data_IF_455947898486
#
_entry.id   IF_455947898486
#
_cell.length_a   1.000
_cell.length_b   1.000
_cell.length_c   1.000
_cell.angle_alpha   90.00
_cell.angle_beta   90.00
_cell.angle_gamma   90.00
#
_symmetry.space_group_name_H-M   'P 1'
#
loop_
_entity.id
_entity.type
_entity.pdbx_description
1 polymer ?
#
# COMPACT_ATOMS: atom_id res chain seq x y z
N UNK A 1 15.38 7.14 -0.30
CA UNK A 1 14.01 7.95 -0.52
C UNK A 1 14.44 9.50 -0.08
N UNK A 2 15.34 9.90 0.34
CA UNK A 2 15.49 11.11 0.55
C UNK A 2 15.25 12.59 -0.04
N UNK A 3 15.84 12.07 -1.33
CA UNK A 3 15.24 13.27 -2.35
C UNK A 3 13.59 13.23 -2.76
N UNK A 4 12.47 12.49 -2.41
CA UNK A 4 11.26 12.55 -3.06
C UNK A 4 10.34 13.59 -2.31
N UNK A 5 9.65 14.37 -2.57
CA UNK A 5 8.65 15.38 -1.98
C UNK A 5 7.78 14.61 -1.35
N UNK A 6 7.49 14.95 -0.25
CA UNK A 6 6.14 14.77 0.18
C UNK A 6 4.78 13.75 -0.09
N UNK A 7 4.63 14.76 -0.99
CA UNK A 7 3.69 14.33 -2.47
C UNK A 7 3.81 12.93 -2.89
N UNK A 8 5.16 12.64 -3.19
CA UNK A 8 5.43 11.90 -4.43
C UNK A 8 5.58 10.33 -3.35
N UNK A 9 5.96 10.77 -1.93
CA UNK A 9 5.99 9.40 -0.83
C UNK A 9 4.81 9.27 -0.66
N UNK A 10 3.79 10.14 -0.70
CA UNK A 10 2.57 9.65 -0.15
C UNK A 10 1.55 8.89 -1.54
N UNK A 11 2.42 8.99 -2.66
CA UNK A 11 1.80 8.35 -3.90
C UNK A 11 2.41 6.97 -3.98
N UNK A 12 3.32 7.18 -3.57
CA UNK A 12 4.44 5.61 -3.54
C UNK A 12 3.84 4.48 -2.86
N UNK A 13 3.36 5.27 -1.39
CA UNK A 13 3.08 4.54 -0.24
C UNK A 13 1.34 4.26 -0.87
N UNK A 14 0.56 4.58 -1.75
CA UNK A 14 -0.44 4.49 -1.84
C UNK A 14 -0.40 3.39 -2.69
N UNK A 15 0.63 3.13 -3.86
CA UNK A 15 0.74 2.43 -4.82
C UNK A 15 1.33 1.08 -4.27
N UNK A 16 1.75 1.32 -2.99
CA UNK A 16 2.43 -0.22 -2.38
C UNK A 16 1.54 -0.74 -1.57
N UNK A 17 0.49 0.24 -0.92
CA UNK A 17 -0.30 -0.36 -0.10
C UNK A 17 -1.64 -0.94 -1.00
N UNK A 18 -2.14 -0.34 -1.83
CA UNK A 18 -2.94 -0.61 -2.86
C UNK A 18 -2.61 -2.47 -3.83
N UNK A 19 -1.15 -2.03 -4.00
CA UNK A 19 -1.04 -3.68 -4.49
C UNK A 19 -0.57 -4.88 -3.33
N UNK A 20 -0.70 -4.44 -2.18
CA UNK A 20 -0.52 -5.22 -1.15
C UNK A 20 -1.89 -5.64 -0.78
N UNK A 21 -2.78 -5.09 -0.79
CA UNK A 21 -3.88 -5.39 0.06
C UNK A 21 -5.21 -5.84 -1.55
N UNK A 22 -5.15 -5.16 -2.14
CA UNK A 22 -5.99 -5.34 -3.29
C UNK A 22 -5.19 -6.27 -4.30
N UNK A 23 -3.95 -6.21 -4.46
CA UNK A 23 -3.43 -7.48 -5.39
C UNK A 23 -3.51 -6.15 -6.77
N UNK A 24 -3.95 -5.17 -6.91
CA UNK A 24 -3.86 -4.86 -8.64
C UNK A 24 -4.35 -3.20 -8.33
N UNK A 25 -3.40 -2.28 -9.16
CA UNK A 25 -3.93 -1.08 -9.05
C UNK A 25 -3.89 -0.26 -10.57
N UNK A 26 -4.93 0.38 -10.68
CA UNK A 26 -4.73 1.28 -12.08
C UNK A 26 -4.27 2.79 -11.95
N UNK A 27 -4.25 3.93 -13.12
CA UNK A 27 -3.79 4.79 -13.20
C UNK A 27 -4.77 5.61 -12.70
N UNK A 28 -6.29 5.05 -12.84
CA UNK A 28 -7.80 5.75 -12.44
C UNK A 28 -7.70 6.31 -11.40
N UNK A 29 -7.05 5.17 -10.57
CA UNK A 29 -6.97 4.62 -8.89
C UNK A 29 -6.12 6.14 -7.99
N UNK A 30 -5.15 6.42 -8.96
CA UNK A 30 -3.99 7.34 -8.67
C UNK A 30 -4.19 9.05 -8.73
N UNK A 31 -5.40 8.87 -9.95
CA UNK A 31 -5.72 10.09 -10.47
C UNK A 31 -6.90 10.40 -9.96
N UNK A 32 -8.07 9.62 -9.77
CA UNK A 32 -9.31 10.03 -8.15
C UNK A 32 -8.96 10.30 -6.95
N UNK A 33 -8.08 9.57 -6.59
CA UNK A 33 -7.40 9.34 -5.22
C UNK A 33 -6.50 10.87 -4.74
N UNK A 34 -5.96 11.19 -5.36
CA UNK A 34 -4.79 12.19 -5.34
C UNK A 34 -5.35 13.68 -6.36
N UNK A 35 -6.48 13.53 -7.42
CA UNK A 35 -6.29 14.57 -8.29
C UNK A 35 -5.21 15.16 -9.37
N UNK A 36 -4.56 14.02 -9.93
CA UNK A 36 -3.35 14.19 -10.39
C UNK A 36 -3.78 13.87 -12.00
N UNK A 37 -3.30 14.42 -12.95
CA UNK A 37 -2.67 13.93 -14.86
C UNK A 37 -2.73 12.81 -14.85
N UNK A 38 -3.16 12.31 -15.80
CA UNK A 38 -2.92 10.54 -15.67
C UNK A 38 -1.11 10.34 -16.69
N UNK A 39 -0.81 11.51 -16.56
CA UNK A 39 0.62 11.26 -16.82
C UNK A 39 1.34 11.26 -15.60
N UNK A 40 1.11 12.54 -15.04
CA UNK A 40 2.10 12.11 -13.43
C UNK A 40 1.51 11.06 -12.74
N UNK A 41 0.42 10.24 -12.92
CA UNK A 41 -0.05 9.11 -12.64
C UNK A 41 1.04 7.91 -13.41
N UNK A 42 0.88 7.79 -14.40
CA UNK A 42 2.05 6.74 -15.36
C UNK A 42 3.58 7.19 -14.52
N UNK A 43 4.22 8.32 -14.25
CA UNK A 43 5.71 8.70 -13.72
C UNK A 43 5.24 8.03 -12.32
N UNK A 44 4.30 8.00 -11.76
CA UNK A 44 4.36 7.54 -10.43
C UNK A 44 4.57 6.05 -10.29
N UNK A 45 3.75 5.35 -11.20
CA UNK A 45 4.09 3.89 -11.25
C UNK A 45 5.22 3.32 -12.06
N UNK A 46 5.77 4.26 -13.24
CA UNK A 46 7.15 4.01 -12.94
C UNK A 46 8.04 3.93 -12.33
N UNK A 47 8.00 5.33 -11.29
CA UNK A 47 8.75 4.94 -9.74
C UNK A 47 9.23 4.42 -9.47
N UNK A 48 7.64 3.91 -9.32
CA UNK A 48 7.85 2.65 -7.97
C UNK A 48 8.01 1.41 -8.61
N UNK A 49 8.15 1.23 -9.81
CA UNK A 49 8.43 0.05 -10.34
C UNK A 49 10.34 0.33 -10.74
N UNK A 50 10.93 1.26 -10.68
CA UNK A 50 12.49 1.54 -10.88
C UNK A 50 12.80 1.16 -8.87
N UNK A 51 11.99 1.61 -8.37
CA UNK A 51 12.19 1.98 -6.82
C UNK A 51 12.08 -0.12 -6.23
N UNK A 52 11.01 -0.77 -6.48
CA UNK A 52 10.59 -1.77 -6.50
C UNK A 52 10.39 -3.00 -7.59
N UNK A 53 11.36 -3.06 -8.45
CA UNK A 53 10.59 -4.14 -9.83
C UNK A 53 10.19 -5.46 -9.69
N UNK A 54 10.53 -5.89 -8.57
CA UNK A 54 9.91 -7.35 -8.23
C UNK A 54 8.26 -7.48 -7.39
N UNK A 55 7.60 -5.72 -7.20
CA UNK A 55 6.55 -5.55 -6.37
C UNK A 55 5.17 -5.18 -7.38
N UNK A 56 5.11 -4.75 -8.79
CA UNK A 56 4.88 -4.93 -9.66
C UNK A 56 4.96 -5.33 -11.02
N UNK A 57 3.78 -5.93 -11.51
CA UNK A 57 4.12 -6.27 -13.07
C UNK A 57 2.85 -5.37 -13.80
N UNK A 58 2.90 -5.30 -14.89
CA UNK A 58 1.77 -4.70 -16.03
C UNK A 58 1.30 -6.10 -16.78
N UNK A 59 -0.01 -5.93 -16.56
CA UNK A 59 -0.80 -7.15 -17.68
C UNK A 59 -1.13 -6.29 -18.61
N UNK A 60 -0.73 -6.50 -19.99
CA UNK A 60 -1.12 -5.91 -21.40
C UNK A 60 -3.03 -6.55 -21.44
N UNK A 61 -2.85 -7.24 -21.12
CA UNK A 61 -4.71 -7.78 -21.62
C UNK A 61 -5.65 -7.27 -20.65
N UNK A 62 -5.18 -7.51 -19.28
CA UNK A 62 -6.06 -6.38 -18.28
C UNK A 62 -5.83 -5.16 -18.26
N UNK A 63 -4.76 -4.44 -18.69
CA UNK A 63 -4.43 -3.15 -18.33
C UNK A 63 -4.24 -2.80 -16.99
N UNK A 64 -3.97 -3.17 -16.18
CA UNK A 64 -3.50 -3.60 -15.16
C UNK A 64 -2.28 -3.39 -14.22
N UNK A 65 -1.68 -2.94 -13.29
CA UNK A 65 -0.32 -3.42 -12.63
C UNK A 65 -0.53 -4.11 -11.64
N UNK A 66 -0.24 -5.48 -11.60
CA UNK A 66 -0.92 -6.33 -10.90
C UNK A 66 0.71 -6.88 -9.71
N UNK A 67 -0.08 -6.92 -8.40
CA UNK A 67 1.32 -7.54 -7.55
C UNK A 67 1.70 -9.22 -8.07
N UNK A 68 3.01 -9.52 -8.16
CA UNK A 68 3.84 -10.64 -8.82
C UNK A 68 3.79 -11.39 -6.73
N UNK A 69 4.11 -12.38 -6.80
CA UNK A 69 4.30 -13.39 -6.06
C UNK A 69 5.55 -13.72 -4.99
N UNK A 70 6.29 -12.54 -4.95
CA UNK A 70 7.62 -12.18 -4.65
C UNK A 70 7.44 -10.90 -3.64
N UNK A 71 6.28 -10.11 -3.74
CA UNK A 71 5.96 -8.89 -2.97
C UNK A 71 6.96 -8.76 -2.26
N UNK A 72 7.21 -7.46 -1.72
CA UNK A 72 7.65 -7.26 -0.16
C UNK A 72 7.56 -6.06 -0.30
N UNK A 73 6.69 -5.09 0.69
CA UNK A 73 6.27 -3.80 0.71
C UNK A 73 7.59 -3.21 0.84
N UNK A 74 7.83 -1.77 -0.14
CA UNK A 74 8.55 -0.84 0.11
C UNK A 74 8.52 -0.02 1.33
N UNK A 75 7.52 0.56 1.68
CA UNK A 75 7.32 1.10 2.81
C UNK A 75 7.00 0.29 4.16
N UNK A 76 7.36 0.98 5.40
CA UNK A 76 7.17 -0.39 6.66
C UNK A 76 5.65 0.40 6.99
N UNK A 77 4.19 -0.32 7.56
CA UNK A 77 3.50 -0.17 7.69
C UNK A 77 3.20 -0.46 9.02
N UNK A 78 2.28 0.64 9.85
CA UNK A 78 2.22 -0.48 11.18
C UNK A 78 0.56 -0.79 11.11
N UNK A 79 0.86 -2.31 11.01
CA UNK A 79 -0.02 -3.22 11.30
C UNK A 79 -1.51 -2.76 12.05
N UNK A 80 -1.47 -2.02 13.25
CA UNK A 80 -2.63 -1.30 13.83
C UNK A 80 -3.22 -0.32 12.77
N UNK A 81 -2.22 0.76 12.98
CA UNK A 81 -2.93 1.80 12.02
C UNK A 81 -3.34 1.47 10.46
N UNK A 82 -2.76 0.33 9.44
CA UNK A 82 -3.06 -0.37 8.28
C UNK A 82 -4.65 -0.78 8.64
N UNK A 83 -4.67 -1.59 9.75
CA UNK A 83 -6.25 -2.22 10.32
C UNK A 83 -7.34 -1.43 10.37
N UNK A 84 -6.97 0.04 11.08
CA UNK A 84 -7.94 0.68 11.60
C UNK A 84 -7.99 1.47 10.22
N UNK A 85 -7.63 1.83 9.14
CA UNK A 85 -7.63 2.38 7.67
C UNK A 85 -8.08 1.53 7.09
N UNK A 86 -8.43 0.23 7.07
CA UNK A 86 -9.05 -0.45 6.28
C UNK A 86 -9.90 -1.03 6.97
N UNK A 87 -10.42 -0.95 7.63
CA UNK A 87 -11.49 -1.19 8.57
C UNK A 87 -12.78 0.11 8.65
N UNK A 88 -11.90 1.52 8.29
CA UNK A 88 -12.55 2.82 8.61
C UNK A 88 -12.72 3.37 6.86
N UNK A 89 -11.80 2.87 6.34
CA UNK A 89 -12.08 3.82 5.05
C UNK A 89 -11.07 4.87 4.49
N UNK A 90 -10.25 4.81 5.62
CA UNK A 90 -9.26 6.30 5.62
C UNK A 90 -7.76 6.06 5.83
N UNK A 91 -7.23 6.37 4.65
CA UNK A 91 -5.31 6.60 5.25
C UNK A 91 -4.61 5.02 4.19
N UNK A 92 -3.39 5.08 4.48
CA UNK A 92 -2.45 4.47 3.64
C UNK A 92 -1.72 3.82 4.80
N UNK A 93 -2.38 3.70 6.04
CA UNK A 93 -1.69 3.10 7.40
C UNK A 93 -0.13 3.35 7.08
N UNK A 94 0.72 4.58 7.01
CA UNK A 94 1.69 4.98 7.02
C UNK A 94 2.23 5.65 7.87
N UNK A 95 3.57 5.45 9.00
CA UNK A 95 3.83 5.97 10.43
C UNK A 95 4.72 6.93 9.56
N UNK A 96 4.16 7.98 9.70
CA UNK A 96 5.38 9.27 10.49
C UNK A 96 5.61 9.18 11.88
N UNK A 97 6.52 8.64 12.21
CA UNK A 97 6.78 8.73 13.59
C UNK A 97 6.87 10.53 13.99
N UNK A 98 6.04 10.46 14.16
CA UNK A 98 5.76 11.85 15.36
C UNK A 98 6.24 10.94 16.57
N UNK A 99 7.32 11.66 17.06
CA UNK A 99 7.54 11.33 18.47
C UNK A 99 6.50 12.05 19.50
N UNK A 100 6.22 10.92 19.94
CA UNK A 100 5.00 11.38 21.50
C UNK A 100 5.52 12.59 22.41
N UNK A 101 5.19 13.70 22.48
CA UNK A 101 5.62 14.69 23.28
C UNK A 101 5.63 14.16 24.99
N UNK A 102 4.79 13.05 25.07
CA UNK A 102 5.06 12.81 26.60
C UNK A 102 5.31 11.28 26.57
N UNK A 103 6.54 11.36 27.07
CA UNK A 103 7.15 9.30 27.13
C UNK A 103 6.13 8.79 27.97
N UNK A 104 5.27 7.90 27.25
CA UNK A 104 4.57 6.97 28.23
C UNK A 104 5.25 5.66 27.51
N UNK A 105 5.03 4.69 28.44
CA UNK A 105 5.06 3.33 27.99
C UNK A 105 3.80 2.68 27.33
N UNK A 106 3.39 2.30 26.18
CA UNK A 106 2.83 2.04 25.86
C UNK A 106 2.83 0.11 25.81
N UNK A 107 2.05 -0.45 26.22
CA UNK A 107 1.37 -1.92 26.68
C UNK A 107 1.82 -3.06 25.49
N UNK A 108 2.98 -4.05 25.36
CA UNK A 108 3.17 -4.52 24.53
C UNK A 108 1.89 -5.37 24.04
N UNK A 109 1.56 -4.78 22.30
CA UNK A 109 0.52 -5.35 22.05
C UNK A 109 0.32 -6.70 21.61
N UNK A 110 -0.07 -7.90 22.05
CA UNK A 110 -0.27 -9.20 22.22
C UNK A 110 -1.05 -9.42 21.13
N UNK A 111 -1.92 -8.90 20.81
CA UNK A 111 -2.83 -8.86 19.20
C UNK A 111 -1.76 -8.18 17.91
N UNK A 112 -0.71 -8.71 17.26
CA UNK A 112 -0.16 -8.18 16.46
C UNK A 112 -0.68 -9.57 15.05
N UNK A 113 -1.60 -9.64 14.28
CA UNK A 113 -1.88 -10.51 13.44
C UNK A 113 -0.79 -10.38 12.00
N UNK A 114 -0.28 -11.38 11.81
CA UNK A 114 0.92 -11.20 10.48
C UNK A 114 0.06 -10.13 9.52
N UNK A 115 0.82 -9.30 8.76
CA UNK A 115 0.36 -8.28 7.87
C UNK A 115 -0.04 -8.92 6.40
N UNK A 116 0.72 -10.05 6.10
CA UNK A 116 0.57 -10.78 4.72
C UNK A 116 -0.85 -11.57 5.44
N UNK A 117 -0.87 -12.48 6.29
CA UNK A 117 -2.49 -13.03 6.22
C UNK A 117 -3.36 -11.55 6.04
N UNK A 118 -3.10 -10.91 6.73
CA UNK A 118 -4.49 -9.73 6.59
C UNK A 118 -4.27 -9.32 4.88
N UNK A 119 -3.79 -8.92 4.54
CA UNK A 119 -3.31 -8.34 3.20
C UNK A 119 -4.07 -9.85 2.36
N UNK A 120 -3.57 -10.80 2.27
CA UNK A 120 -4.36 -11.89 1.49
C UNK A 120 -6.24 -12.02 2.05
N UNK A 121 -6.30 -12.17 3.41
CA UNK A 121 -7.73 -12.01 3.34
C UNK A 121 -8.65 -10.98 2.55
N UNK A 122 -7.73 -9.57 2.97
CA UNK A 122 -7.99 -8.39 2.34
C UNK A 122 -8.37 -8.60 0.68
N UNK A 123 -7.84 -9.14 0.27
CA UNK A 123 -7.71 -8.89 -1.10
C UNK A 123 -8.76 -10.75 -1.58
N UNK A 124 -8.78 -10.95 -1.34
CA UNK A 124 -9.91 -12.25 -1.40
C UNK A 124 -11.14 -12.23 -0.89
N UNK A 125 -11.49 -11.23 0.47
CA UNK A 125 -12.92 -10.38 0.37
C UNK A 125 -13.15 -9.51 -0.74
N UNK A 126 -12.16 -8.32 -1.69
CA UNK A 126 -12.26 -7.41 -2.43
C UNK A 126 -12.35 -7.92 -4.07
N UNK A 127 -11.44 -9.62 -3.98
CA UNK A 127 -12.00 -10.52 -4.95
C UNK A 127 -12.92 -11.44 -5.28
N UNK A 128 -13.60 -11.55 -4.01
CA UNK A 128 -14.78 -12.59 -4.00
C UNK A 128 -14.49 -13.80 -3.92
N UNK A 129 -12.88 -14.03 -3.61
CA UNK A 129 -12.63 -15.71 -3.21
C UNK A 129 -12.11 -15.92 -2.69
N UNK A 130 -12.42 -17.53 -2.21
CA UNK A 130 -12.02 -18.37 -1.11
C UNK A 130 -10.53 -18.03 -0.86
N UNK A 131 -10.16 -18.05 -0.02
CA UNK A 131 -8.83 -18.47 0.66
C UNK A 131 -8.55 -19.47 1.30
N UNK A 132 -7.60 -20.06 0.86
CA UNK A 132 -6.62 -21.43 1.61
C UNK A 132 -5.31 -21.11 2.06
N UNK A 133 -5.24 -20.71 3.49
CA UNK A 133 -3.69 -20.60 4.44
C UNK A 133 -3.21 -21.76 4.92
#
# INVERSE_FOLDING_TARGET
>A
MEHLTRNQRERLAHIDSTLLFKGEITRADLTGRFDIAAVQATKDLALYRSLAPDNICYDKRSKLHIRPAGFTPLFDYDVIRTLTSLGQGFGDGLTSSVPSAIPCEVPFRLNQPDLLTVACLSEAIYKGRAVEL
#
